data_IF_155315591822
#
_entry.id   IF_155315591822
#
_cell.length_a   1.000
_cell.length_b   1.000
_cell.length_c   1.000
_cell.angle_alpha   90.00
_cell.angle_beta   90.00
_cell.angle_gamma   90.00
#
_symmetry.space_group_name_H-M   'P 1'
#
loop_
_entity.id
_entity.type
_entity.pdbx_description
1 polymer ?
#
# COMPACT_ATOMS: atom_id res chain seq x y z
N UNK A 1 14.22 9.45 -13.39
CA UNK A 1 15.56 8.62 -12.65
C UNK A 1 15.03 7.65 -12.73
N UNK A 2 15.57 6.41 -13.74
CA UNK A 2 15.73 4.90 -13.89
C UNK A 2 16.05 4.35 -12.19
N UNK A 3 15.26 3.88 -11.62
CA UNK A 3 15.28 3.10 -10.35
C UNK A 3 16.57 2.30 -10.63
N UNK A 4 17.89 1.75 -9.82
CA UNK A 4 18.19 0.81 -10.30
C UNK A 4 17.37 -0.76 -10.25
N UNK A 5 17.68 -1.96 -11.10
CA UNK A 5 17.00 -2.46 -10.87
C UNK A 5 17.06 -3.66 -9.34
N UNK A 6 18.40 -3.58 -8.60
CA UNK A 6 17.96 -3.98 -7.11
C UNK A 6 17.34 -3.63 -6.07
N UNK A 7 17.19 -2.41 -6.12
CA UNK A 7 16.44 -1.59 -4.89
C UNK A 7 14.90 -2.21 -5.38
N UNK A 8 14.45 -2.78 -6.48
CA UNK A 8 13.49 -3.41 -6.71
C UNK A 8 13.22 -4.86 -5.84
N UNK A 9 14.23 -5.38 -5.87
CA UNK A 9 14.26 -6.76 -5.10
C UNK A 9 14.48 -7.01 -3.98
N UNK A 10 15.04 -5.56 -3.46
CA UNK A 10 14.93 -6.02 -1.81
C UNK A 10 14.00 -5.47 -1.25
N UNK A 11 13.01 -4.55 -2.26
CA UNK A 11 11.86 -4.38 -1.65
C UNK A 11 10.80 -5.24 -1.69
N UNK A 12 11.25 -6.36 -2.37
CA UNK A 12 9.83 -7.75 -2.43
C UNK A 12 10.42 -8.25 -1.63
N UNK A 13 11.32 -8.38 -0.74
CA UNK A 13 11.59 -9.11 -0.13
C UNK A 13 11.14 -9.05 1.21
N UNK A 14 11.49 -8.00 1.81
CA UNK A 14 10.55 -7.74 3.30
C UNK A 14 8.96 -7.05 3.08
N UNK A 15 8.32 -6.95 2.04
CA UNK A 15 6.94 -7.05 2.01
C UNK A 15 6.34 -8.13 0.84
N UNK A 16 7.17 -9.44 1.08
CA UNK A 16 6.32 -10.51 0.11
C UNK A 16 5.51 -11.50 0.84
N UNK A 17 5.51 -11.41 2.02
CA UNK A 17 3.64 -12.37 2.48
C UNK A 17 2.78 -11.26 2.46
N UNK A 18 2.52 -10.09 2.62
CA UNK A 18 1.35 -8.97 2.10
C UNK A 18 1.23 -9.07 0.89
N UNK A 19 2.10 -9.10 -0.06
CA UNK A 19 2.17 -8.57 -1.63
C UNK A 19 1.76 -10.04 -1.97
N UNK A 20 1.82 -11.49 -1.74
CA UNK A 20 0.99 -12.43 -2.17
C UNK A 20 -0.21 -12.06 -1.82
N UNK A 21 -1.10 -11.80 -0.56
CA UNK A 21 -1.99 -11.73 -0.51
C UNK A 21 -2.94 -10.85 -1.40
N UNK A 22 -2.23 -9.55 -1.33
CA UNK A 22 -2.54 -8.74 -2.00
C UNK A 22 -2.78 -8.83 -3.53
N UNK A 23 -2.07 -9.31 -4.16
CA UNK A 23 -1.95 -9.75 -5.76
C UNK A 23 -3.31 -10.37 -5.88
N UNK A 24 -2.91 -11.63 -4.81
CA UNK A 24 -4.50 -12.41 -5.51
C UNK A 24 -6.16 -11.81 -4.81
N UNK A 25 -6.12 -10.97 -3.73
CA UNK A 25 -7.20 -10.31 -3.64
C UNK A 25 -7.34 -9.26 -5.39
N UNK A 26 -6.05 -8.39 -5.66
CA UNK A 26 -6.72 -8.06 -6.67
C UNK A 26 -6.39 -8.53 -7.78
N UNK A 27 -6.37 -9.83 -8.38
CA UNK A 27 -6.31 -10.55 -9.47
C UNK A 27 -8.27 -11.35 -8.92
N UNK A 28 -8.91 -10.88 -8.10
CA UNK A 28 -9.80 -12.16 -7.63
C UNK A 28 -10.81 -10.61 -8.02
N UNK A 29 -10.60 -9.74 -7.59
CA UNK A 29 -11.49 -8.34 -7.93
C UNK A 29 -11.45 -7.66 -9.48
N UNK A 30 -10.30 -8.07 -9.80
CA UNK A 30 -10.24 -7.38 -11.25
C UNK A 30 -10.99 -8.62 -12.41
N UNK A 31 -10.44 -10.09 -11.88
CA UNK A 31 -11.53 -10.77 -12.31
C UNK A 31 -13.43 -10.53 -12.51
N UNK A 32 -13.93 -10.55 -11.37
CA UNK A 32 -14.66 -9.44 -11.07
C UNK A 32 -15.70 -8.93 -11.66
N UNK A 33 -14.89 -7.51 -11.21
CA UNK A 33 -15.01 -6.14 -11.25
C UNK A 33 -14.39 -5.28 -12.19
N UNK A 34 -13.30 -5.96 -12.53
CA UNK A 34 -11.98 -5.06 -13.28
C UNK A 34 -12.09 -4.76 -14.86
N UNK A 35 -11.22 -4.12 -15.24
CA UNK A 35 -10.45 -3.80 -16.10
C UNK A 35 -9.10 -3.69 -16.75
N UNK A 36 -8.17 -3.02 -17.51
CA UNK A 36 -7.21 -2.85 -17.67
C UNK A 36 -6.31 -2.80 -16.66
N UNK A 37 -5.73 -4.35 -16.48
CA UNK A 37 -4.43 -4.88 -15.40
C UNK A 37 -3.62 -4.46 -15.81
N UNK A 38 -2.62 -3.95 -15.23
CA UNK A 38 -1.37 -2.96 -16.01
C UNK A 38 -0.43 -3.44 -14.65
N UNK A 39 0.80 -3.57 -14.66
CA UNK A 39 1.77 -3.07 -13.35
C UNK A 39 2.29 -1.82 -13.72
N UNK A 40 2.95 -1.62 -12.46
CA UNK A 40 3.50 -0.27 -12.61
C UNK A 40 3.59 0.13 -10.38
N UNK A 41 4.80 -0.05 -10.58
CA UNK A 41 5.25 -0.43 -8.80
C UNK A 41 4.16 -1.09 -8.06
N UNK A 42 3.67 -2.65 -8.86
CA UNK A 42 2.49 -3.03 -8.27
C UNK A 42 1.59 -3.78 -9.31
N UNK A 43 0.76 -4.07 -8.61
CA UNK A 43 -0.46 -4.54 -9.73
C UNK A 43 -2.12 -3.57 -9.60
N UNK A 44 -2.63 -2.94 -10.67
CA UNK A 44 -3.26 -2.30 -10.87
C UNK A 44 -4.69 -2.49 -11.52
N UNK A 45 -5.46 -2.27 -11.44
CA UNK A 45 -6.78 -1.95 -12.16
C UNK A 45 -7.70 -1.45 -12.17
N UNK A 46 -8.53 -0.96 -13.17
CA UNK A 46 -9.16 -0.22 -13.14
C UNK A 46 -10.88 -0.66 -12.65
N UNK A 47 -12.07 -0.30 -12.01
CA UNK A 47 -13.20 -0.85 -11.80
C UNK A 47 -14.14 -0.37 -13.13
N UNK A 48 -15.16 -1.47 -13.22
CA UNK A 48 -15.90 -1.51 -14.74
C UNK A 48 -17.22 -0.05 -13.92
N UNK A 49 -17.60 0.50 -14.67
CA UNK A 49 -18.72 1.53 -14.40
C UNK A 49 -19.57 1.25 -13.94
N UNK A 50 -20.04 0.42 -14.00
CA UNK A 50 -21.25 -0.64 -13.60
C UNK A 50 -21.41 -1.61 -12.71
N UNK A 51 -20.13 -1.67 -12.02
CA UNK A 51 -19.65 -2.99 -11.11
C UNK A 51 -20.25 -2.38 -9.63
N UNK A 52 -20.65 -3.54 -8.93
CA UNK A 52 -20.81 -3.01 -7.53
C UNK A 52 -19.85 -2.14 -6.24
N UNK A 53 -18.60 -2.35 -6.78
CA UNK A 53 -17.58 -1.13 -5.99
C UNK A 53 -18.09 -0.01 -6.77
N UNK A 54 -18.07 0.03 -7.64
CA UNK A 54 -18.34 1.80 -8.33
C UNK A 54 -19.20 2.27 -7.93
N UNK A 55 -20.74 1.30 -8.00
CA UNK A 55 -21.89 1.89 -7.33
C UNK A 55 -22.01 2.31 -5.68
N UNK A 56 -21.05 1.67 -5.27
CA UNK A 56 -20.75 2.12 -3.61
C UNK A 56 -20.02 2.40 -3.31
N UNK A 57 -18.69 1.77 -3.07
CA UNK A 57 -17.22 2.90 -2.35
C UNK A 57 -17.11 4.01 -3.46
N UNK A 58 -16.38 3.39 -4.92
CA UNK A 58 -15.82 4.49 -5.83
C UNK A 58 -16.88 5.22 -5.88
N UNK A 59 -18.27 5.93 -5.81
CA UNK A 59 -19.12 6.93 -5.93
C UNK A 59 -18.03 8.01 -5.64
N UNK A 60 -17.91 8.43 -4.22
CA UNK A 60 -16.61 9.26 -4.04
C UNK A 60 -15.01 9.66 -3.73
N UNK A 61 -14.35 8.05 -4.16
CA UNK A 61 -13.51 7.46 -4.08
C UNK A 61 -12.23 7.88 -5.61
N UNK A 62 -11.37 8.53 -5.43
CA UNK A 62 -10.93 8.45 -6.98
C UNK A 62 -9.80 6.86 -7.39
N UNK A 63 -9.23 6.33 -5.95
CA UNK A 63 -8.55 5.15 -6.09
C UNK A 63 -8.62 4.60 -4.61
N UNK A 64 -7.61 3.30 -4.65
CA UNK A 64 -7.39 2.93 -3.08
C UNK A 64 -6.46 1.62 -3.22
N UNK A 65 -5.02 2.05 -2.53
CA UNK A 65 -4.07 1.05 -2.29
C UNK A 65 -3.87 0.07 -1.03
N UNK A 66 -3.91 -0.85 -1.55
CA UNK A 66 -3.71 -2.02 -0.67
C UNK A 66 -2.13 -2.72 -1.01
N UNK A 67 -1.48 -2.00 -0.67
CA UNK A 67 0.34 -2.36 -0.65
C UNK A 67 0.89 -2.14 -2.10
N UNK A 68 1.21 -3.38 -2.59
CA UNK A 68 1.47 -2.82 -4.09
C UNK A 68 0.57 -3.74 -4.55
N UNK A 69 -0.90 -3.18 -4.14
CA UNK A 69 -2.09 -3.89 -5.13
C UNK A 69 -2.88 -2.54 -5.12
N UNK A 70 -3.98 -2.12 -6.20
CA UNK A 70 -4.90 -1.04 -6.11
C UNK A 70 -5.72 -1.32 -6.84
N UNK A 71 -6.76 -0.70 -6.80
CA UNK A 71 -8.42 0.00 -7.97
C UNK A 71 -8.29 1.61 -8.37
N UNK A 72 -8.42 1.53 -9.23
CA UNK A 72 -8.96 3.00 -9.94
C UNK A 72 -10.33 3.13 -9.65
N UNK A 73 -11.12 4.46 -9.94
CA UNK A 73 -12.59 4.45 -10.32
C UNK A 73 -12.16 4.71 -11.84
N UNK A 74 -13.61 4.19 -12.72
CA UNK A 74 -13.40 4.03 -14.23
C UNK A 74 -12.84 5.99 -14.72
N UNK A 75 -12.30 6.06 -15.61
CA UNK A 75 -11.90 7.18 -16.18
C UNK A 75 -11.07 7.45 -15.04
N UNK A 76 -10.09 6.78 -14.29
CA UNK A 76 -8.78 7.55 -13.49
C UNK A 76 -7.85 7.29 -13.44
N UNK A 77 -7.96 6.59 -14.90
CA UNK A 77 -6.19 6.12 -15.70
C UNK A 77 -6.27 6.68 -17.06
N UNK A 78 -5.04 7.41 -17.34
CA UNK A 78 -4.90 7.62 -18.84
C UNK A 78 -4.11 6.69 -19.54
N UNK A 79 -3.45 5.95 -19.28
CA UNK A 79 -2.94 4.74 -19.62
C UNK A 79 -1.90 3.46 -18.96
N UNK A 80 -0.78 3.49 -18.96
CA UNK A 80 0.60 2.59 -18.34
C UNK A 80 0.87 3.88 -17.36
N UNK A 81 1.11 4.27 -16.41
CA UNK A 81 1.55 4.97 -15.54
C UNK A 81 1.20 6.09 -14.70
N UNK A 82 1.68 6.89 -14.22
CA UNK A 82 1.40 7.68 -12.92
C UNK A 82 0.99 9.43 -13.74
N UNK A 83 0.03 8.83 -14.25
CA UNK A 83 -0.28 9.82 -15.00
C UNK A 83 -1.72 11.17 -14.99
N UNK A 84 -1.94 10.46 -13.67
CA UNK A 84 -3.49 11.38 -13.21
C UNK A 84 -2.74 11.89 -11.63
N UNK A 85 -3.53 12.83 -10.69
CA UNK A 85 -3.11 13.05 -9.63
C UNK A 85 -3.74 12.20 -8.81
N UNK A 86 -4.72 11.00 -8.86
CA UNK A 86 -4.92 10.00 -8.38
C UNK A 86 -3.98 9.06 -8.31
N UNK A 87 -3.85 8.57 -9.49
CA UNK A 87 -2.45 7.41 -9.57
C UNK A 87 -1.05 7.80 -8.79
N UNK A 88 -0.95 9.55 -8.80
CA UNK A 88 0.36 9.88 -8.06
C UNK A 88 -0.05 9.24 -6.65
N UNK A 89 -0.78 10.12 -5.73
CA UNK A 89 -1.94 9.85 -5.17
C UNK A 89 -1.66 8.45 -4.40
N UNK A 90 -1.86 7.85 -4.85
CA UNK A 90 -2.02 6.04 -4.58
C UNK A 90 -0.80 5.40 -4.68
N UNK A 91 0.00 6.17 -5.30
CA UNK A 91 1.79 5.54 -5.71
C UNK A 91 2.14 6.08 -4.62
N UNK A 92 2.02 7.31 -3.45
CA UNK A 92 2.41 7.80 -2.07
C UNK A 92 2.27 6.50 -0.90
N UNK A 93 1.19 5.72 -1.29
CA UNK A 93 0.49 4.90 -0.23
C UNK A 93 1.31 3.79 -0.21
N UNK A 94 1.94 3.60 -1.96
CA UNK A 94 3.00 1.82 -1.86
C UNK A 94 4.26 2.48 -1.11
N UNK A 95 4.45 4.02 -1.47
CA UNK A 95 6.18 3.76 -0.72
C UNK A 95 5.80 3.91 1.20
N UNK A 96 4.53 4.49 1.54
CA UNK A 96 4.11 4.54 2.62
C UNK A 96 4.38 3.09 3.53
N UNK A 97 3.58 2.16 2.05
CA UNK A 97 3.38 0.43 2.72
C UNK A 97 4.95 0.03 2.78
N UNK A 98 5.63 0.45 1.57
CA UNK A 98 7.39 -0.27 1.80
C UNK A 98 7.96 0.37 2.79
N UNK A 99 7.66 1.38 3.28
CA UNK A 99 8.82 2.43 4.65
C UNK A 99 7.84 1.61 5.68
N UNK A 100 6.94 0.78 6.18
CA UNK A 100 6.01 0.37 7.04
C UNK A 100 6.72 -0.89 7.07
N UNK A 101 6.49 -1.57 6.15
CA UNK A 101 6.97 -2.95 6.20
C UNK A 101 8.44 -3.10 6.59
N UNK A 102 9.40 -2.56 5.72
CA UNK A 102 10.86 -2.32 6.70
C UNK A 102 11.12 -1.81 7.34
N UNK A 103 10.40 -1.37 8.66
CA UNK A 103 10.46 -1.17 9.76
C UNK A 103 9.91 -2.60 10.47
N UNK A 104 8.53 -3.15 10.24
CA UNK A 104 8.54 -4.44 10.96
C UNK A 104 9.64 -5.16 10.47
N UNK A 105 10.20 -5.78 9.66
CA UNK A 105 10.95 -6.25 9.17
C UNK A 105 12.25 -6.43 9.99
N UNK A 106 12.66 -5.22 10.04
CA UNK A 106 13.94 -5.06 10.36
C UNK A 106 13.85 -5.45 12.19
N UNK A 107 12.70 -5.18 12.67
CA UNK A 107 11.93 -5.64 14.33
C UNK A 107 11.85 -6.87 14.03
N UNK A 108 11.25 -7.79 13.40
CA UNK A 108 11.34 -9.19 13.05
C UNK A 108 12.94 -9.64 13.36
N UNK A 109 13.92 -9.89 12.55
CA UNK A 109 14.75 -9.57 12.66
C UNK A 109 15.86 -9.18 14.01
N UNK A 110 15.54 -8.30 14.72
CA UNK A 110 15.97 -7.83 16.05
C UNK A 110 15.34 -8.87 17.02
N UNK A 111 14.01 -9.48 16.76
CA UNK A 111 13.53 -10.53 18.25
C UNK A 111 14.10 -11.78 17.53
N UNK A 112 14.82 -12.54 16.10
CA UNK A 112 14.67 -13.56 15.63
C UNK A 112 16.38 -13.47 16.54
N UNK A 113 17.45 -12.48 16.01
CA UNK A 113 18.62 -12.20 17.09
C UNK A 113 18.88 -12.24 18.32
N UNK A 114 17.82 -11.67 18.93
CA UNK A 114 18.03 -11.80 20.55
C UNK A 114 17.57 -12.97 20.88
N UNK A 115 16.63 -14.03 20.03
CA UNK A 115 16.39 -15.28 20.71
C UNK A 115 17.28 -16.29 20.05
N UNK A 116 17.34 -16.08 18.96
CA UNK A 116 19.19 -16.80 18.72
C UNK A 116 20.22 -16.67 19.86
N UNK A 117 20.60 -15.87 19.87
CA UNK A 117 21.11 -15.35 20.72
C UNK A 117 20.93 -16.13 22.26
N UNK A 118 20.13 -16.40 23.05
CA UNK A 118 18.90 -16.77 24.14
C UNK A 118 18.91 -18.63 23.39
N UNK A 119 19.55 -18.80 23.17
CA UNK A 119 19.34 -20.23 22.03
C UNK A 119 17.66 -20.64 22.54
N UNK A 120 16.83 -20.10 22.02
CA UNK A 120 15.51 -20.21 21.84
C UNK A 120 14.98 -19.65 20.48
N UNK A 121 15.65 -20.40 19.36
CA UNK A 121 15.26 -19.86 18.10
C UNK A 121 14.13 -20.32 17.98
N UNK A 122 13.19 -21.14 17.65
CA UNK A 122 12.03 -21.26 17.68
C UNK A 122 10.96 -20.35 18.11
N UNK A 123 11.24 -19.74 19.67
CA UNK A 123 10.42 -18.38 20.02
C UNK A 123 10.74 -17.52 19.08
N UNK A 124 11.89 -16.60 18.93
CA UNK A 124 12.03 -16.16 18.01
C UNK A 124 11.64 -16.31 16.30
N UNK A 125 11.44 -17.43 15.87
CA UNK A 125 10.59 -17.76 14.89
C UNK A 125 8.75 -17.40 14.92
N UNK A 126 8.62 -17.72 16.14
CA UNK A 126 6.77 -17.95 16.25
C UNK A 126 6.78 -16.33 16.67
N UNK A 127 7.49 -15.60 17.25
CA UNK A 127 7.26 -14.09 17.04
C UNK A 127 7.11 -13.64 16.02
N UNK A 128 8.60 -13.46 15.27
CA UNK A 128 8.97 -12.46 14.07
C UNK A 128 7.95 -13.08 13.17
N UNK A 129 8.12 -14.20 12.70
CA UNK A 129 6.83 -14.53 11.72
C UNK A 129 5.85 -13.55 11.23
N UNK A 130 4.96 -14.59 12.49
CA UNK A 130 3.46 -13.57 12.78
C UNK A 130 3.86 -11.81 12.86
N UNK A 131 4.56 -11.11 13.93
CA UNK A 131 4.73 -10.30 13.36
C UNK A 131 4.82 -9.39 11.55
N UNK A 132 6.10 -10.29 11.25
CA UNK A 132 6.27 -9.83 9.54
C UNK A 132 4.74 -9.93 9.15
N UNK A 133 4.29 -11.10 9.09
CA UNK A 133 2.66 -11.35 7.99
C UNK A 133 2.11 -10.03 8.85
N UNK A 134 1.36 -9.85 10.01
CA UNK A 134 0.69 -8.86 10.69
C UNK A 134 1.30 -7.22 10.19
N UNK A 135 2.04 -7.07 9.43
CA UNK A 135 3.01 -5.77 9.26
C UNK A 135 2.16 -4.79 8.94
N UNK A 136 1.73 -4.99 7.86
CA UNK A 136 0.39 -3.72 7.35
C UNK A 136 -0.26 -3.09 8.55
N UNK A 137 -0.85 -4.62 9.03
CA UNK A 137 -1.95 -4.14 10.06
C UNK A 137 -1.02 -3.36 11.34
N UNK A 138 -0.01 -3.96 11.76
CA UNK A 138 1.06 -3.02 12.38
C UNK A 138 1.25 -1.69 12.20
N UNK A 139 1.30 -1.07 11.00
CA UNK A 139 1.65 -0.18 10.38
C UNK A 139 0.66 0.79 10.21
N UNK A 140 -0.56 0.71 10.04
CA UNK A 140 -2.23 1.27 9.51
C UNK A 140 -2.75 1.39 10.88
N UNK A 141 -2.91 0.44 11.52
CA UNK A 141 -3.78 0.44 12.48
C UNK A 141 -3.60 1.44 13.46
N UNK A 142 -2.29 1.77 13.87
CA UNK A 142 -2.10 3.07 15.11
C UNK A 142 -2.18 4.20 14.86
N UNK A 143 -2.41 4.26 13.09
CA UNK A 143 -2.47 5.67 12.22
C UNK A 143 -3.83 5.99 12.19
N UNK A 144 -4.59 4.99 12.23
CA UNK A 144 -6.43 5.16 12.14
C UNK A 144 -6.95 5.58 13.45
N UNK A 145 -6.50 4.93 14.61
CA UNK A 145 -6.77 4.91 16.54
C UNK A 145 -6.27 6.35 16.40
N UNK A 146 -4.48 6.93 16.20
CA UNK A 146 -4.35 8.00 16.37
C UNK A 146 -5.42 8.99 15.80
N UNK A 147 -5.70 8.80 14.21
CA UNK A 147 -6.52 10.36 14.19
C UNK A 147 -7.81 10.07 14.66
N UNK A 148 -8.74 9.00 15.32
CA UNK A 148 -9.83 8.44 16.65
C UNK A 148 -9.79 9.50 17.37
N UNK A 149 -8.46 9.25 18.23
CA UNK A 149 -7.66 10.01 19.28
C UNK A 149 -8.13 11.96 19.14
N UNK A 150 -7.81 11.89 18.22
CA UNK A 150 -7.69 13.64 17.61
C UNK A 150 -9.36 13.89 17.43
N UNK A 151 -9.96 12.78 17.25
CA UNK A 151 -11.60 13.46 16.87
C UNK A 151 -11.75 13.80 15.43
N UNK A 152 -10.90 12.71 14.50
CA UNK A 152 -11.26 12.90 13.15
C UNK A 152 -11.52 11.79 12.60
N UNK A 153 -11.85 11.69 11.50
CA UNK A 153 -12.25 10.40 10.35
C UNK A 153 -11.03 9.42 10.43
N UNK A 154 -10.93 8.06 10.98
CA UNK A 154 -10.19 7.06 11.17
C UNK A 154 -8.59 7.12 10.12
N UNK A 155 -9.68 7.27 8.66
CA UNK A 155 -8.84 7.26 7.50
C UNK A 155 -8.25 8.64 7.10
N UNK A 156 -9.55 8.99 6.65
CA UNK A 156 -9.00 10.74 6.21
C UNK A 156 -7.85 11.41 7.31
N UNK A 157 -7.98 11.14 8.55
CA UNK A 157 -7.46 12.17 9.09
C UNK A 157 -5.95 10.86 9.97
N UNK A 158 -5.54 9.88 9.07
CA UNK A 158 -4.89 8.96 9.56
C UNK A 158 -3.48 9.76 8.43
N UNK A 159 -2.26 10.36 9.38
CA UNK A 159 -0.77 10.85 9.20
C UNK A 159 -0.74 10.33 7.78
N UNK A 160 -0.82 8.92 7.31
CA UNK A 160 -0.41 8.39 6.23
C UNK A 160 -1.41 9.11 4.83
N UNK A 161 -3.01 9.30 5.23
CA UNK A 161 -3.66 10.19 4.18
C UNK A 161 -2.92 11.73 4.03
N UNK A 162 -3.51 12.16 4.99
CA UNK A 162 -2.57 13.65 5.20
C UNK A 162 -1.37 14.46 4.54
N UNK A 163 -0.46 13.11 4.79
CA UNK A 163 0.71 13.39 3.93
C UNK A 163 1.07 12.95 2.66
N UNK A 164 0.23 11.71 2.23
CA UNK A 164 -0.38 11.65 0.68
C UNK A 164 -0.92 12.87 -0.01
N UNK A 165 -1.92 13.57 0.65
CA UNK A 165 -2.36 14.81 0.06
C UNK A 165 -1.61 15.91 0.44
N UNK A 166 -0.47 16.01 1.09
CA UNK A 166 0.34 17.25 1.32
C UNK A 166 1.32 17.42 -0.17
N UNK A 167 1.86 16.01 -0.46
CA UNK A 167 2.52 15.67 -1.63
C UNK A 167 2.00 15.87 -2.58
N UNK A 168 0.54 15.12 -3.10
CA UNK A 168 -0.16 15.89 -3.88
C UNK A 168 -0.51 17.17 -4.32
N UNK A 169 -0.64 17.60 -3.67
CA UNK A 169 -0.94 19.05 -3.30
C UNK A 169 0.47 19.78 -4.08
N UNK A 170 1.55 19.45 -3.27
CA UNK A 170 2.79 20.22 -3.53
C UNK A 170 3.54 19.54 -5.06
N UNK A 171 3.42 18.57 -6.13
CA UNK A 171 3.00 18.28 -7.32
C UNK A 171 2.07 19.04 -8.11
N UNK A 172 1.24 19.02 -7.80
CA UNK A 172 0.31 20.37 -8.14
C UNK A 172 0.59 21.71 -8.67
N UNK A 173 0.71 22.44 -7.06
CA UNK A 173 1.64 23.52 -7.26
C UNK A 173 3.22 23.31 -8.01
N UNK A 174 4.01 22.53 -8.52
CA UNK A 174 4.84 22.74 -9.25
C UNK A 174 4.37 22.19 -10.84
N UNK A 175 3.23 22.12 -11.31
CA UNK A 175 2.88 21.86 -12.46
C UNK A 175 3.33 20.63 -12.94
N UNK A 176 3.28 19.11 -11.78
CA UNK A 176 4.00 17.86 -12.38
C UNK A 176 2.49 17.21 -12.96
N UNK A 177 1.53 17.48 -13.40
CA UNK A 177 0.11 17.19 -13.49
C UNK A 177 -0.08 17.54 -15.04
N UNK A 178 -0.55 16.78 -16.21
CA UNK A 178 -0.60 17.13 -17.68
C UNK A 178 -2.27 16.60 -17.53
#
# INVERSE_FOLDING_TARGET
MTRQPWYSHIKWLYCFPNNIIIWIATLIIWSLYGHRLHWNDGLWCELKKDSWPSRTWYKGWGGTTLGHGGFYATGKTKGQGVDTEIEFHEHIHIEQFEAGMLRVFLIAIFIMSVCLLASQPMLGLYIALPLWFAGALITFVPNWLQALIRGEEAYMGSHHEESAYAQTELKKRKGGFI
#
